data_IF_880080286186
#
_entry.id   IF_880080286186
#
_cell.length_a   1.000
_cell.length_b   1.000
_cell.length_c   1.000
_cell.angle_alpha   90.00
_cell.angle_beta   90.00
_cell.angle_gamma   90.00
#
_symmetry.space_group_name_H-M   'P 1'
#
loop_
_entity.id
_entity.type
_entity.pdbx_description
1 polymer ?
#
# COMPACT_ATOMS: atom_id res chain seq x y z
N UNK A 1 -5.06 4.85 4.54
CA UNK A 1 -5.96 4.10 3.53
C UNK A 1 -7.36 5.20 3.95
N UNK A 2 -7.98 5.15 4.72
CA UNK A 2 -9.07 6.18 4.31
C UNK A 2 -9.11 7.37 3.59
N UNK A 3 -8.09 8.21 3.50
CA UNK A 3 -7.69 9.44 2.83
C UNK A 3 -7.63 8.51 0.97
N UNK A 4 -6.54 7.76 1.13
CA UNK A 4 -6.67 7.17 -0.48
C UNK A 4 -7.57 6.24 -1.16
N UNK A 5 -8.62 5.82 -0.13
CA UNK A 5 -9.95 4.95 -0.38
C UNK A 5 -10.98 6.32 -0.75
N UNK A 6 -10.94 7.77 -0.50
CA UNK A 6 -11.83 8.73 -0.53
C UNK A 6 -11.32 9.46 -2.43
N UNK A 7 -10.30 9.09 -2.03
CA UNK A 7 -9.72 9.76 -3.47
C UNK A 7 -9.80 8.91 -4.61
N UNK A 8 -9.76 7.35 -4.31
CA UNK A 8 -9.91 6.35 -5.35
C UNK A 8 -11.17 6.32 -5.30
N UNK A 9 -12.40 6.51 -4.73
CA UNK A 9 -14.18 6.48 -4.94
C UNK A 9 -14.39 7.50 -5.71
N UNK A 10 -14.05 9.04 -5.42
CA UNK A 10 -13.83 10.40 -6.14
C UNK A 10 -13.04 10.08 -7.20
N UNK A 11 -12.46 9.41 -7.72
CA UNK A 11 -11.36 9.46 -9.15
C UNK A 11 -12.27 8.63 -10.10
N UNK A 12 -12.71 6.99 -9.52
CA UNK A 12 -13.76 6.08 -10.12
C UNK A 12 -15.39 6.80 -10.38
N UNK A 13 -15.85 7.37 -9.12
CA UNK A 13 -17.14 8.21 -9.95
C UNK A 13 -16.68 9.10 -11.14
N UNK A 14 -15.98 10.12 -11.31
CA UNK A 14 -15.20 11.19 -12.22
C UNK A 14 -15.35 10.96 -13.45
N UNK A 15 -14.57 9.64 -13.58
CA UNK A 15 -14.39 8.70 -14.92
C UNK A 15 -15.35 7.86 -15.57
N UNK A 16 -15.97 7.26 -14.28
CA UNK A 16 -17.65 7.02 -15.18
C UNK A 16 -18.20 8.16 -15.39
N UNK A 17 -18.72 9.14 -14.66
CA UNK A 17 -19.37 10.32 -15.38
C UNK A 17 -18.98 10.59 -16.53
N UNK A 18 -17.53 10.94 -16.69
CA UNK A 18 -16.89 12.18 -17.46
C UNK A 18 -17.21 11.18 -19.27
N UNK A 19 -16.78 9.61 -18.77
CA UNK A 19 -17.39 8.55 -19.96
C UNK A 19 -18.93 8.42 -20.30
N UNK A 20 -19.79 8.87 -19.54
CA UNK A 20 -20.89 8.72 -19.56
C UNK A 20 -21.27 6.96 -19.24
N UNK A 21 -20.80 6.60 -18.36
CA UNK A 21 -21.03 5.07 -18.05
C UNK A 21 -19.60 4.54 -18.40
N UNK A 22 -19.82 3.08 -18.98
CA UNK A 22 -19.06 1.86 -19.51
C UNK A 22 -18.56 1.93 -20.75
N UNK A 23 -17.59 2.71 -21.18
CA UNK A 23 -16.77 2.62 -22.26
C UNK A 23 -15.45 2.33 -22.11
N UNK A 24 -14.74 1.23 -22.71
CA UNK A 24 -13.82 0.70 -22.94
C UNK A 24 -13.09 0.31 -23.84
N UNK A 25 -11.51 0.70 -24.32
CA UNK A 25 -11.33 0.43 -25.60
C UNK A 25 -10.74 -1.25 -25.87
N UNK A 26 -11.29 -1.86 -26.73
CA UNK A 26 -11.25 -3.85 -26.41
C UNK A 26 -9.62 -4.49 -26.61
N UNK A 27 -8.85 -3.39 -27.28
CA UNK A 27 -7.71 -3.50 -27.36
C UNK A 27 -6.43 -3.10 -26.22
N UNK A 28 -7.27 -2.31 -24.82
CA UNK A 28 -6.90 -1.70 -23.55
C UNK A 28 -7.43 -2.24 -22.50
N UNK A 29 -6.86 -2.80 -21.64
CA UNK A 29 -7.31 -3.37 -20.92
C UNK A 29 -7.16 -2.86 -19.56
N UNK A 30 -6.75 -1.43 -19.34
CA UNK A 30 -6.49 -0.30 -18.56
C UNK A 30 -8.14 -0.35 -17.75
N UNK A 31 -8.85 -0.02 -18.31
CA UNK A 31 -10.32 0.07 -17.73
C UNK A 31 -10.77 -1.40 -16.79
N UNK A 32 -10.61 -2.49 -17.13
CA UNK A 32 -10.93 -3.67 -16.61
C UNK A 32 -9.61 -3.96 -15.37
N UNK A 33 -8.63 -3.90 -15.72
CA UNK A 33 -7.69 -3.65 -14.58
C UNK A 33 -7.84 -3.01 -13.44
N UNK A 34 -8.13 -1.49 -14.04
CA UNK A 34 -8.47 -0.29 -13.20
C UNK A 34 -9.56 -0.70 -11.94
N UNK A 35 -10.42 -1.40 -12.80
CA UNK A 35 -11.99 -1.60 -11.93
C UNK A 35 -11.34 -3.07 -11.26
N UNK A 36 -11.30 -3.76 -11.46
CA UNK A 36 -10.76 -5.26 -10.58
C UNK A 36 -9.90 -4.71 -9.19
N UNK A 37 -8.76 -3.35 -9.82
CA UNK A 37 -7.77 -3.31 -8.70
C UNK A 37 -8.71 -2.04 -7.37
N UNK A 38 -9.54 -1.94 -8.17
CA UNK A 38 -10.55 -0.86 -7.45
C UNK A 38 -10.89 -1.28 -6.22
N UNK A 39 -12.04 -2.92 -6.70
CA UNK A 39 -13.04 -4.05 -6.08
C UNK A 39 -11.96 -4.27 -4.97
N UNK A 40 -11.06 -4.88 -5.54
CA UNK A 40 -9.91 -5.41 -4.29
C UNK A 40 -9.86 -3.94 -3.92
N UNK A 41 -9.63 -3.46 -3.38
CA UNK A 41 -8.84 -2.20 -2.59
C UNK A 41 -10.09 -2.03 -1.95
N UNK A 42 -11.52 -1.72 -2.23
CA UNK A 42 -12.37 -1.67 -1.75
C UNK A 42 -12.94 -2.35 -0.95
N UNK A 43 -12.59 -4.18 -0.84
CA UNK A 43 -12.75 -5.30 -0.28
C UNK A 43 -11.73 -4.65 1.03
N UNK A 44 -10.86 -4.34 0.90
CA UNK A 44 -9.54 -4.37 1.69
C UNK A 44 -9.61 -3.92 3.84
N UNK A 45 -10.33 -2.54 3.68
CA UNK A 45 -11.22 -1.97 4.57
C UNK A 45 -12.45 -3.04 5.12
N UNK A 46 -13.21 -3.86 4.05
CA UNK A 46 -14.41 -4.98 4.85
C UNK A 46 -13.74 -5.91 5.25
N UNK A 47 -12.64 -6.88 4.78
CA UNK A 47 -12.21 -8.12 4.94
C UNK A 47 -11.43 -7.74 6.15
N UNK A 48 -10.43 -6.06 6.58
CA UNK A 48 -10.55 -6.09 8.03
C UNK A 48 -11.47 -5.60 9.33
N UNK A 49 -12.49 -5.32 8.70
CA UNK A 49 -13.56 -5.54 9.81
C UNK A 49 -13.97 -6.75 10.20
N UNK A 50 -13.83 -7.93 9.30
CA UNK A 50 -14.17 -9.25 10.04
C UNK A 50 -12.61 -10.19 10.51
N UNK A 51 -11.83 -9.14 10.92
CA UNK A 51 -10.15 -9.28 11.21
C UNK A 51 -10.53 -10.44 12.69
N UNK A 52 -10.24 -11.71 12.76
CA UNK A 52 -9.99 -12.29 14.19
C UNK A 52 -9.81 -12.29 15.03
N UNK A 53 -9.86 -12.18 16.46
CA UNK A 53 -9.23 -11.94 17.34
C UNK A 53 -7.80 -12.13 17.89
N UNK A 54 -6.93 -11.57 18.69
CA UNK A 54 -5.84 -11.68 18.96
C UNK A 54 -5.48 -13.67 18.67
N UNK A 55 -6.18 -14.23 19.25
CA UNK A 55 -5.56 -15.67 19.59
C UNK A 55 -6.05 -16.84 18.82
N UNK A 56 -7.41 -15.91 17.74
CA UNK A 56 -8.41 -17.11 16.98
C UNK A 56 -7.54 -17.86 16.24
N UNK A 57 -7.82 -18.41 15.81
CA UNK A 57 -7.16 -19.63 15.21
C UNK A 57 -7.06 -19.62 13.24
N UNK A 58 -8.38 -19.34 13.07
CA UNK A 58 -8.57 -18.49 11.58
C UNK A 58 -7.69 -17.28 11.44
N UNK A 59 -6.91 -16.39 12.26
CA UNK A 59 -5.81 -15.37 12.13
C UNK A 59 -4.86 -15.61 11.06
N UNK A 60 -4.48 -16.46 10.77
CA UNK A 60 -3.22 -16.34 10.02
C UNK A 60 -3.69 -16.50 8.46
N UNK A 61 -4.69 -17.36 8.38
CA UNK A 61 -5.19 -17.07 7.30
C UNK A 61 -5.96 -16.18 6.62
N UNK A 62 -6.59 -15.37 7.73
CA UNK A 62 -7.08 -14.07 7.07
C UNK A 62 -5.69 -13.02 6.89
N UNK A 63 -4.81 -13.34 7.88
CA UNK A 63 -3.45 -12.55 7.68
C UNK A 63 -2.90 -12.78 6.52
N UNK A 64 -3.14 -14.09 5.76
CA UNK A 64 -2.51 -14.14 4.77
C UNK A 64 -3.71 -13.80 3.03
N UNK A 65 -4.61 -13.80 3.35
CA UNK A 65 -5.54 -13.52 2.54
C UNK A 65 -5.30 -11.83 2.57
N UNK A 66 -5.94 -11.14 3.69
CA UNK A 66 -5.65 -10.04 3.53
C UNK A 66 -4.33 -9.18 2.62
N UNK A 67 -3.28 -9.81 3.69
CA UNK A 67 -1.73 -9.46 2.50
C UNK A 67 -1.89 -9.58 1.36
N UNK A 68 -2.46 -10.87 0.78
CA UNK A 68 -2.11 -11.19 -1.14
C UNK A 68 -2.89 -10.55 -1.76
N UNK A 69 -4.53 -10.66 -1.11
CA UNK A 69 -5.42 -9.70 -1.99
C UNK A 69 -5.08 -8.20 -2.12
N UNK A 70 -4.29 -7.30 -1.23
CA UNK A 70 -3.97 -6.19 -0.74
C UNK A 70 -2.73 -5.71 -2.40
N UNK A 71 -1.68 -7.00 -1.69
CA UNK A 71 -0.26 -6.90 -3.39
C UNK A 71 -0.80 -6.89 -4.32
N UNK A 72 -2.03 -8.39 -4.66
CA UNK A 72 -2.74 -8.20 -5.95
C UNK A 72 -3.42 -7.14 -6.24
N UNK A 73 -4.11 -6.11 -5.64
CA UNK A 73 -4.87 -5.27 -6.04
C UNK A 73 -4.06 -4.14 -6.46
N UNK A 74 -2.61 -3.45 -5.61
CA UNK A 74 -1.61 -3.04 -5.91
C UNK A 74 -0.64 -3.29 -6.94
N UNK A 75 -0.47 -4.55 -6.96
CA UNK A 75 -0.01 -4.75 -8.84
C UNK A 75 -1.30 -4.90 -9.54
N UNK A 76 -2.32 -4.61 -9.73
CA UNK A 76 -2.91 -4.29 -10.81
C UNK A 76 -3.25 -3.37 -11.23
N UNK A 77 -3.36 -2.28 -10.42
CA UNK A 77 -3.25 -0.85 -9.77
C UNK A 77 -2.02 -0.62 -10.75
N UNK A 78 -0.58 -0.73 -10.44
CA UNK A 78 0.29 -0.49 -11.89
C UNK A 78 0.35 -0.39 -12.71
N UNK A 79 0.16 -2.47 -12.99
CA UNK A 79 -0.43 -2.42 -14.44
C UNK A 79 -1.34 -1.70 -14.88
N UNK A 80 -2.87 -1.35 -14.94
CA UNK A 80 -3.39 -0.33 -15.34
C UNK A 80 -2.92 1.13 -15.66
N UNK A 81 -2.08 1.79 -14.51
CA UNK A 81 -1.46 2.92 -14.92
C UNK A 81 -0.49 2.54 -15.94
N UNK A 82 -0.01 2.04 -16.44
CA UNK A 82 0.84 1.31 -17.32
C UNK A 82 0.18 1.40 -19.02
N UNK A 83 -1.03 0.93 -18.73
CA UNK A 83 -1.96 1.09 -20.28
C UNK A 83 -2.83 2.43 -20.40
N UNK A 84 -2.51 3.32 -19.57
CA UNK A 84 -3.17 4.43 -19.07
C UNK A 84 -2.61 5.80 -20.53
N UNK A 85 -1.15 5.11 -21.06
CA UNK A 85 -0.53 5.96 -21.74
C UNK A 85 -1.18 5.65 -22.96
N UNK A 86 -1.64 4.23 -23.55
CA UNK A 86 -2.55 3.90 -24.74
C UNK A 86 -4.17 4.32 -25.06
N UNK A 87 -4.40 5.25 -23.62
CA UNK A 87 -5.33 5.73 -24.09
C UNK A 87 -5.75 6.74 -25.14
N UNK A 88 -6.80 6.92 -25.94
CA UNK A 88 -7.18 7.73 -26.81
C UNK A 88 -6.68 9.55 -26.23
N UNK A 89 -7.43 9.81 -24.71
CA UNK A 89 -8.03 10.59 -24.25
C UNK A 89 -6.68 10.65 -22.80
N UNK A 90 -5.47 10.37 -22.75
CA UNK A 90 -4.63 10.37 -22.11
C UNK A 90 -3.48 11.95 -22.04
N UNK A 91 -3.17 11.95 -22.87
CA UNK A 91 -2.61 13.18 -22.79
C UNK A 91 -1.25 13.25 -22.42
N UNK A 92 -0.82 11.53 -22.57
CA UNK A 92 0.16 11.49 -21.66
C UNK A 92 1.50 11.76 -22.55
N UNK A 93 2.61 12.68 -22.21
CA UNK A 93 4.02 12.59 -23.22
C UNK A 93 5.04 11.61 -23.21
N UNK A 94 6.13 11.90 -23.39
CA UNK A 94 6.35 10.60 -24.22
C UNK A 94 7.35 10.29 -22.89
N UNK A 95 7.89 10.84 -21.94
CA UNK A 95 8.48 10.62 -20.67
C UNK A 95 7.48 10.01 -20.09
N UNK A 96 6.34 9.69 -20.23
CA UNK A 96 5.54 9.24 -19.20
C UNK A 96 6.26 7.70 -18.62
N UNK A 97 6.68 6.69 -19.76
CA UNK A 97 7.28 5.16 -19.50
C UNK A 97 8.94 5.67 -18.30
N UNK A 98 9.66 6.63 -18.23
CA UNK A 98 10.59 6.48 -17.70
C UNK A 98 9.84 6.85 -16.48
N UNK A 99 9.13 8.21 -16.18
CA UNK A 99 8.74 8.71 -14.94
C UNK A 99 7.88 7.42 -14.46
N UNK A 100 7.53 6.61 -14.80
CA UNK A 100 6.51 5.35 -14.36
C UNK A 100 7.29 4.59 -13.72
N UNK A 101 9.09 3.91 -14.47
CA UNK A 101 10.03 3.46 -14.14
C UNK A 101 10.37 3.52 -12.71
N UNK A 102 10.66 5.55 -12.73
CA UNK A 102 11.72 5.66 -11.37
C UNK A 102 10.47 5.63 -10.59
N UNK A 103 9.19 5.45 -10.44
CA UNK A 103 8.09 5.54 -9.37
C UNK A 103 8.26 3.77 -9.14
N UNK A 104 8.09 3.05 -10.21
CA UNK A 104 8.26 1.64 -9.55
C UNK A 104 9.57 1.40 -9.13
N UNK A 105 10.06 2.03 -8.70
CA UNK A 105 11.69 0.71 -8.44
C UNK A 105 11.52 1.68 -6.79
N UNK A 106 11.73 2.90 -6.82
CA UNK A 106 11.42 3.93 -5.55
C UNK A 106 10.39 2.71 -4.70
N UNK A 107 8.95 2.91 -5.33
CA UNK A 107 7.90 2.04 -5.04
C UNK A 107 8.67 0.71 -3.97
N UNK A 108 9.38 -0.17 -4.81
CA UNK A 108 9.40 -1.63 -4.63
C UNK A 108 10.59 -0.97 -3.09
N UNK A 109 11.66 -0.71 -3.81
CA UNK A 109 12.17 -0.13 -2.78
C UNK A 109 11.70 0.33 -1.27
N UNK A 110 10.84 1.47 -1.25
CA UNK A 110 10.52 1.74 -0.25
C UNK A 110 9.55 0.81 0.30
N UNK A 111 8.75 0.01 -0.35
CA UNK A 111 7.88 -1.61 0.09
C UNK A 111 8.87 -2.81 0.59
N UNK A 112 9.98 -3.00 -0.04
CA UNK A 112 11.03 -3.90 0.63
C UNK A 112 11.50 -3.30 2.07
N UNK A 113 11.70 -2.31 2.21
CA UNK A 113 12.27 -1.71 3.16
C UNK A 113 11.22 -1.00 4.42
N UNK A 114 10.16 -0.88 4.22
CA UNK A 114 9.25 -1.49 5.41
C UNK A 114 8.73 -2.35 5.47
N UNK A 115 8.55 -3.77 4.75
CA UNK A 115 8.25 -5.14 4.94
C UNK A 115 9.66 -5.30 6.11
N UNK A 116 10.78 -5.41 5.92
CA UNK A 116 12.00 -5.70 6.35
C UNK A 116 12.66 -5.19 7.55
N UNK A 117 11.81 -3.48 8.01
CA UNK A 117 11.74 -2.79 8.77
C UNK A 117 10.34 -3.36 9.88
N UNK A 118 9.63 -4.10 9.46
CA UNK A 118 8.56 -4.23 10.79
C UNK A 118 8.87 -5.65 10.68
N UNK A 119 9.50 -6.89 9.79
CA UNK A 119 10.16 -7.87 10.38
C UNK A 119 11.26 -8.15 11.51
N UNK A 120 11.79 -6.98 11.33
CA UNK A 120 12.85 -6.62 12.16
C UNK A 120 12.72 -6.38 13.74
N UNK A 121 12.20 -5.23 13.47
CA UNK A 121 10.86 -4.82 14.91
C UNK A 121 10.24 -5.99 15.74
N UNK A 122 9.36 -6.73 14.87
CA UNK A 122 8.77 -7.88 15.33
C UNK A 122 9.71 -9.05 15.79
N UNK A 123 10.95 -9.24 15.09
CA UNK A 123 11.48 -10.50 15.87
C UNK A 123 12.42 -9.75 16.79
N UNK A 124 12.72 -8.89 16.91
CA UNK A 124 13.31 -8.09 18.26
C UNK A 124 12.55 -7.90 19.39
N UNK A 125 11.01 -8.58 19.34
CA UNK A 125 10.11 -7.52 19.85
C UNK A 125 9.89 -9.30 20.73
N UNK A 126 9.64 -9.68 19.63
CA UNK A 126 9.30 -11.55 19.88
C UNK A 126 10.33 -12.32 21.09
N UNK A 127 11.63 -11.88 20.83
CA UNK A 127 12.93 -12.12 21.24
C UNK A 127 13.08 -11.77 22.66
N UNK A 128 12.66 -10.44 22.97
CA UNK A 128 12.91 -9.86 24.29
C UNK A 128 11.79 -10.48 25.18
N UNK A 129 10.56 -10.65 24.76
CA UNK A 129 9.41 -11.63 25.58
C UNK A 129 9.74 -12.59 25.41
N UNK A 130 10.51 -13.45 24.62
CA UNK A 130 10.99 -14.72 25.14
C UNK A 130 11.94 -15.13 26.16
N UNK A 131 12.45 -13.73 26.29
CA UNK A 131 13.78 -13.77 26.88
C UNK A 131 13.19 -13.00 28.61
N UNK A 132 11.96 -12.40 28.71
CA UNK A 132 11.33 -12.11 29.47
C UNK A 132 10.65 -13.44 30.24
N UNK A 133 9.86 -13.85 29.85
CA UNK A 133 9.52 -15.08 29.82
C UNK A 133 10.22 -16.58 30.52
N UNK A 134 11.35 -16.50 30.31
CA UNK A 134 12.35 -17.58 30.46
C UNK A 134 13.07 -16.72 32.25
N UNK A 135 13.48 -15.33 32.28
CA UNK A 135 14.17 -15.14 33.32
C UNK A 135 12.78 -15.01 34.35
N UNK A 136 11.54 -14.74 34.26
CA UNK A 136 10.39 -15.25 35.09
C UNK A 136 10.42 -16.52 35.63
N UNK A 137 9.97 -17.57 34.76
CA UNK A 137 10.07 -18.93 35.03
C UNK A 137 11.62 -19.60 36.03
N UNK A 138 12.36 -18.24 36.14
CA UNK A 138 13.91 -19.07 36.87
C UNK A 138 13.96 -18.01 37.92
N UNK A 139 12.71 -17.47 38.89
CA UNK A 139 12.12 -17.10 40.05
C UNK A 139 12.94 -15.78 40.75
N UNK A 140 13.81 -15.34 40.01
CA UNK A 140 14.32 -13.86 40.63
C UNK A 140 13.57 -12.38 39.99
N UNK A 141 12.62 -12.11 40.54
CA UNK A 141 12.01 -10.52 40.87
C UNK A 141 11.37 -10.16 39.85
N UNK A 142 10.65 -9.46 40.31
CA UNK A 142 9.37 -8.05 40.03
C UNK A 142 8.73 -8.27 38.46
N UNK A 143 7.24 -7.94 38.73
CA UNK A 143 6.55 -7.55 37.94
C UNK A 143 7.24 -6.70 36.20
N UNK A 144 6.56 -7.01 35.18
CA UNK A 144 6.62 -7.09 33.92
C UNK A 144 6.56 -5.48 34.05
N UNK A 145 7.27 -4.38 34.09
CA UNK A 145 7.34 -3.09 33.43
C UNK A 145 6.20 -3.03 32.19
N UNK A 146 5.26 -1.99 31.82
CA UNK A 146 5.02 -1.99 30.36
C UNK A 146 5.93 -2.06 29.17
N UNK A 147 6.33 -2.55 28.11
CA UNK A 147 7.11 -2.09 27.50
C UNK A 147 7.16 -0.73 27.38
N UNK A 148 8.35 -0.21 27.11
CA UNK A 148 8.49 1.38 26.57
C UNK A 148 8.27 1.29 25.26
N UNK A 149 7.41 2.10 24.74
CA UNK A 149 7.02 2.26 23.24
C UNK A 149 8.59 2.59 22.72
N UNK A 150 8.95 2.16 21.28
CA UNK A 150 10.15 2.46 20.97
C UNK A 150 10.18 3.38 20.10
N UNK A 151 10.13 4.51 20.79
CA UNK A 151 10.17 6.10 20.00
C UNK A 151 10.84 6.33 19.01
N UNK A 152 12.01 5.38 18.94
CA UNK A 152 13.08 5.40 17.74
C UNK A 152 12.72 4.85 16.43
N UNK A 153 12.27 2.95 16.79
CA UNK A 153 11.50 2.74 15.61
C UNK A 153 10.02 4.01 14.61
N UNK A 154 9.53 4.48 15.67
CA UNK A 154 8.20 5.06 15.35
C UNK A 154 9.00 6.00 14.48
N UNK A 155 9.83 6.86 14.91
CA UNK A 155 10.40 8.05 14.41
C UNK A 155 10.91 7.97 12.73
N UNK A 156 12.05 6.85 12.62
CA UNK A 156 12.34 6.03 11.77
C UNK A 156 11.15 5.82 10.23
N UNK A 157 10.50 5.25 11.08
CA UNK A 157 9.26 5.11 10.40
C UNK A 157 8.45 6.13 9.94
N UNK A 158 8.12 7.47 10.18
CA UNK A 158 7.31 8.28 10.47
C UNK A 158 8.44 9.37 9.44
N UNK A 159 9.58 9.94 9.22
CA UNK A 159 10.78 10.42 8.35
C UNK A 159 10.61 9.71 7.01
N UNK A 160 10.92 8.41 6.72
CA UNK A 160 10.56 7.64 5.74
C UNK A 160 9.18 7.68 4.80
N UNK A 161 8.38 7.73 5.56
CA UNK A 161 7.04 7.97 4.99
C UNK A 161 7.10 9.24 4.69
N UNK A 162 7.44 10.50 5.24
CA UNK A 162 7.55 11.58 4.98
C UNK A 162 8.37 11.96 3.47
N UNK A 163 9.65 11.35 3.91
CA UNK A 163 9.91 11.35 2.24
C UNK A 163 9.33 11.12 1.45
N UNK A 164 8.70 9.49 1.94
CA UNK A 164 7.94 8.59 0.56
C UNK A 164 6.89 9.94 -0.18
N UNK A 165 5.75 10.63 0.57
CA UNK A 165 4.97 11.12 0.48
C UNK A 165 5.42 12.33 -0.39
N UNK A 166 6.59 13.00 -0.07
CA UNK A 166 7.08 14.08 -0.70
C UNK A 166 7.77 13.44 -2.54
N UNK A 167 8.32 12.38 -2.54
CA UNK A 167 8.31 11.65 -3.50
C UNK A 167 7.02 11.50 -4.64
N UNK A 168 6.39 11.03 -3.81
CA UNK A 168 4.75 10.91 -4.83
C UNK A 168 4.43 12.07 -5.18
N UNK A 169 4.43 13.17 -4.52
CA UNK A 169 3.62 13.85 -5.01
C UNK A 169 4.44 14.91 -5.90
N UNK A 170 5.83 15.18 -6.02
CA UNK A 170 6.68 15.10 -7.35
C UNK A 170 6.37 14.26 -8.13
N UNK A 171 6.41 13.30 -7.93
CA UNK A 171 5.90 12.45 -9.10
C UNK A 171 4.21 12.93 -10.09
N UNK A 172 3.50 13.10 -8.93
CA UNK A 172 2.12 13.59 -9.43
C UNK A 172 2.61 14.82 -9.99
N UNK A 173 3.17 15.81 -9.57
CA UNK A 173 3.37 16.88 -10.09
C UNK A 173 3.54 16.66 -11.47
N UNK A 174 5.16 15.83 -11.75
CA UNK A 174 5.35 15.74 -12.96
C UNK A 174 4.51 14.98 -14.05
N UNK A 175 3.52 14.47 -13.71
CA UNK A 175 2.39 13.67 -14.42
C UNK A 175 1.17 14.71 -14.96
N UNK A 176 1.24 15.39 -14.05
CA UNK A 176 0.21 16.19 -14.64
C UNK A 176 1.06 17.70 -14.75
N UNK A 177 2.23 18.08 -15.02
CA UNK A 177 2.97 18.60 -15.75
C UNK A 177 3.18 17.98 -17.04
N UNK A 178 3.28 16.88 -17.89
CA UNK A 178 2.93 16.07 -18.64
C UNK A 178 1.88 16.30 -19.67
N UNK A 179 0.72 16.30 -18.87
CA UNK A 179 -0.93 16.21 -19.75
C UNK A 179 -0.91 18.09 -20.02
N UNK A 180 -0.65 18.41 -19.44
CA UNK A 180 -0.86 20.31 -19.22
C UNK A 180 -0.16 20.71 -20.90
N UNK A 181 1.37 19.97 -21.15
CA UNK A 181 2.21 20.24 -22.27
C UNK A 181 2.05 19.29 -23.24
N UNK A 182 1.08 18.44 -23.29
CA UNK A 182 0.72 17.53 -24.74
C UNK A 182 -0.24 18.46 -25.39
#
# INVERSE_FOLDING_TARGET
MLVALTFVVIAFIVIFVHKNGWNYETDNPHAVLGCIATVLGLLQPIMALFRPGPDHPKRPIFNWLHLTVGNVAQLLAVVAIFYAKKLETSGLGDYFYAVMAVFVIVYLLFHLFFQVHTWTSERKKNNEVKMLDLASRGGNIAQPGVPEKNHVNQAVRQIFLGIYVIFVVAILIALYAMIGAA
#
